data_IF_872655070021
#
_entry.id   IF_872655070021
#
_cell.length_a   1.000
_cell.length_b   1.000
_cell.length_c   1.000
_cell.angle_alpha   90.00
_cell.angle_beta   90.00
_cell.angle_gamma   90.00
#
_symmetry.space_group_name_H-M   'P 1'
#
loop_
_entity.id
_entity.type
_entity.pdbx_description
1 polymer ?
#
# COMPACT_ATOMS: atom_id res chain seq x y z
N UNK A 1 -4.74 2.80 -0.33
CA UNK A 1 -5.58 3.80 0.41
C UNK A 1 -4.57 4.87 0.22
N UNK A 2 -3.75 4.90 0.77
CA UNK A 2 -2.93 6.36 0.51
C UNK A 2 -3.35 7.30 -0.53
N UNK A 3 -3.38 6.88 -1.73
CA UNK A 3 -3.86 8.09 -2.52
C UNK A 3 -5.81 8.08 -2.84
N UNK A 4 -6.28 7.02 -1.81
CA UNK A 4 -8.05 7.70 -2.44
C UNK A 4 -7.44 8.48 -0.59
N UNK A 5 -7.18 8.22 0.02
CA UNK A 5 -7.27 9.30 1.54
C UNK A 5 -7.02 10.62 1.22
N UNK A 6 -5.69 10.42 0.54
CA UNK A 6 -5.15 12.13 0.07
C UNK A 6 -6.54 12.57 -1.13
N UNK A 7 -6.55 11.83 -1.46
CA UNK A 7 -8.54 12.56 -2.86
C UNK A 7 -9.49 12.70 -1.93
N UNK A 8 -9.43 11.95 -1.23
CA UNK A 8 -10.41 11.89 -0.17
C UNK A 8 -10.80 13.78 0.66
N UNK A 9 -9.54 13.89 1.12
CA UNK A 9 -9.07 14.83 1.93
C UNK A 9 -9.30 16.35 0.91
N UNK A 10 -8.99 15.94 0.01
CA UNK A 10 -9.19 17.42 -1.25
C UNK A 10 -10.64 17.62 -2.19
N UNK A 11 -11.43 16.23 -2.25
CA UNK A 11 -12.75 16.31 -2.81
C UNK A 11 -13.67 15.53 -2.01
N UNK A 12 -14.41 16.61 -1.57
CA UNK A 12 -15.85 16.04 -0.74
C UNK A 12 -16.84 14.65 -1.39
N UNK A 13 -16.49 14.59 -2.94
CA UNK A 13 -17.45 13.78 -3.34
C UNK A 13 -16.62 12.23 -3.45
N UNK A 14 -15.13 12.02 -2.96
CA UNK A 14 -14.50 10.98 -2.75
C UNK A 14 -14.72 10.59 -1.60
N UNK A 15 -15.83 9.33 -1.32
CA UNK A 15 -15.71 8.41 0.06
C UNK A 15 -14.62 7.42 -0.40
N UNK A 16 -14.06 6.90 0.90
CA UNK A 16 -13.24 5.99 1.26
C UNK A 16 -13.84 5.05 2.13
N UNK A 17 -14.08 3.77 1.37
CA UNK A 17 -15.07 2.51 2.33
C UNK A 17 -13.58 1.62 2.74
N UNK A 18 -13.10 1.35 4.02
CA UNK A 18 -12.81 0.02 4.33
C UNK A 18 -13.58 -1.22 4.73
N UNK A 19 -13.74 -1.84 4.14
CA UNK A 19 -14.46 -3.53 4.33
C UNK A 19 -14.34 -3.61 5.83
N UNK A 20 -15.35 -3.55 7.01
CA UNK A 20 -15.34 -4.42 8.31
C UNK A 20 -14.88 -5.67 8.01
N UNK A 21 -14.95 -6.85 7.23
CA UNK A 21 -14.76 -7.95 7.61
C UNK A 21 -12.83 -8.29 6.83
N UNK A 22 -12.33 -7.60 5.67
CA UNK A 22 -11.08 -7.45 5.85
C UNK A 22 -10.36 -6.72 4.69
N UNK A 23 -9.30 -6.11 4.65
CA UNK A 23 -8.65 -5.49 4.01
C UNK A 23 -7.15 -5.62 3.96
N UNK A 24 -6.85 -5.92 2.37
CA UNK A 24 -5.91 -6.06 1.85
C UNK A 24 -4.79 -4.99 1.94
N UNK A 25 -3.74 -5.54 2.30
CA UNK A 25 -2.62 -4.54 2.47
C UNK A 25 -1.52 -4.66 1.20
N UNK A 26 -1.35 -4.12 0.37
CA UNK A 26 0.04 -4.31 -0.39
C UNK A 26 1.10 -3.01 0.15
N UNK A 27 2.12 -3.92 0.77
CA UNK A 27 3.26 -3.39 0.79
C UNK A 27 4.27 -2.89 -0.24
N UNK A 28 5.19 -1.87 -0.18
CA UNK A 28 6.14 -1.10 -1.09
C UNK A 28 7.21 -1.62 -0.52
N UNK A 29 7.94 -2.41 -1.01
CA UNK A 29 9.84 -2.26 -0.37
C UNK A 29 10.24 -1.40 -0.79
N UNK A 30 11.11 -0.66 0.34
CA UNK A 30 12.42 0.21 -0.08
C UNK A 30 13.86 -0.20 -0.08
N UNK A 31 14.41 -0.17 -0.84
CA UNK A 31 15.27 -0.98 -1.26
C UNK A 31 16.88 -0.56 -1.84
N UNK A 32 18.16 -0.76 -1.32
CA UNK A 32 19.55 -0.27 -1.73
C UNK A 32 19.79 -0.42 -3.14
N UNK A 33 19.89 -0.44 -4.64
CA UNK A 33 20.21 -1.79 -5.07
C UNK A 33 21.82 -1.67 -5.24
N UNK A 34 22.48 -2.71 -5.60
CA UNK A 34 23.95 -2.85 -5.48
C UNK A 34 24.88 -2.44 -6.08
N UNK A 35 24.12 -1.48 -7.00
CA UNK A 35 25.24 -0.40 -7.75
C UNK A 35 24.46 1.30 -7.79
N UNK A 36 24.30 0.96 -6.36
CA UNK A 36 23.65 2.27 -5.72
C UNK A 36 25.34 3.65 -6.20
N UNK A 37 24.96 4.72 -7.08
CA UNK A 37 25.53 5.57 -6.96
C UNK A 37 26.76 5.97 -5.27
N UNK A 38 25.39 6.03 -4.81
CA UNK A 38 25.46 6.47 -3.15
C UNK A 38 24.79 5.87 -1.81
N UNK A 39 25.26 4.66 -1.79
CA UNK A 39 24.81 3.83 -1.03
C UNK A 39 24.40 3.80 0.65
N UNK A 40 25.53 4.63 0.93
CA UNK A 40 25.64 5.49 2.35
C UNK A 40 24.49 6.36 2.52
N UNK A 41 24.25 7.44 1.65
CA UNK A 41 23.47 8.91 1.52
C UNK A 41 21.81 7.97 1.56
N UNK A 42 21.70 6.63 0.48
CA UNK A 42 20.51 6.01 0.52
C UNK A 42 20.00 5.23 1.97
N UNK A 43 21.12 4.59 2.62
CA UNK A 43 21.11 4.31 4.02
C UNK A 43 20.88 4.68 5.17
N UNK A 44 21.11 6.37 5.02
CA UNK A 44 20.78 7.46 5.96
C UNK A 44 19.41 7.94 5.47
N UNK A 45 19.05 7.70 4.21
CA UNK A 45 17.64 8.32 4.39
C UNK A 45 16.76 6.85 4.55
N UNK A 46 17.06 5.73 4.78
CA UNK A 46 16.09 4.75 4.83
C UNK A 46 16.08 4.81 6.57
N UNK A 47 17.18 5.21 7.00
CA UNK A 47 16.94 5.02 9.07
C UNK A 47 16.36 5.90 9.00
N UNK A 48 16.62 7.46 8.04
CA UNK A 48 15.68 8.76 8.67
C UNK A 48 14.00 8.52 8.68
N UNK A 49 13.65 7.43 7.28
CA UNK A 49 12.09 7.18 7.36
C UNK A 49 11.81 5.86 8.07
N UNK A 50 12.67 5.26 9.13
CA UNK A 50 12.36 4.34 9.97
C UNK A 50 12.47 5.00 11.20
N UNK A 51 12.92 6.33 11.55
CA UNK A 51 12.85 6.90 12.71
C UNK A 51 11.63 7.59 13.21
N UNK A 52 11.08 7.86 14.44
CA UNK A 52 9.91 8.38 14.46
C UNK A 52 9.57 9.55 13.93
N UNK A 53 10.65 10.89 13.66
CA UNK A 53 10.31 11.99 12.64
C UNK A 53 9.86 11.78 11.13
N UNK A 54 10.67 10.63 10.86
CA UNK A 54 10.49 9.88 9.21
C UNK A 54 9.01 9.85 9.33
N UNK A 55 8.51 8.55 10.27
CA UNK A 55 7.32 8.01 10.04
C UNK A 55 5.96 8.82 10.09
N UNK A 56 6.39 9.83 11.26
CA UNK A 56 5.15 11.13 11.35
C UNK A 56 5.64 11.97 9.99
N UNK A 57 6.45 12.34 9.52
CA UNK A 57 6.35 12.91 8.06
C UNK A 57 5.24 11.76 6.97
N UNK A 58 5.91 10.91 6.75
CA UNK A 58 5.47 10.11 5.93
C UNK A 58 3.67 9.79 6.29
N UNK A 59 3.57 9.58 7.28
CA UNK A 59 2.08 9.55 7.95
C UNK A 59 1.41 11.00 7.82
N UNK A 60 1.42 11.97 7.79
CA UNK A 60 1.30 12.97 6.90
C UNK A 60 0.74 13.09 5.35
N UNK A 61 1.27 12.06 4.76
CA UNK A 61 0.55 11.92 3.39
C UNK A 61 0.42 10.58 2.93
N UNK A 62 -0.24 10.01 4.08
CA UNK A 62 -0.97 8.76 4.21
C UNK A 62 0.22 7.54 4.17
N UNK A 63 1.25 7.54 4.12
CA UNK A 63 2.15 6.92 4.15
C UNK A 63 2.61 5.77 5.33
N UNK A 64 2.51 4.93 5.90
CA UNK A 64 2.89 4.12 6.82
C UNK A 64 3.73 2.96 6.76
N UNK A 65 4.78 2.99 7.56
CA UNK A 65 5.79 2.29 7.69
C UNK A 65 5.05 1.15 9.14
N UNK A 66 4.92 0.04 9.17
CA UNK A 66 4.73 -1.13 10.03
C UNK A 66 6.21 -1.50 10.56
N UNK A 67 5.89 -1.34 11.66
CA UNK A 67 7.61 -2.06 12.13
C UNK A 67 6.85 -3.18 13.73
N UNK A 68 5.23 -2.63 13.93
CA UNK A 68 4.75 -3.58 14.69
C UNK A 68 3.52 -3.46 14.79
N UNK A 69 2.52 -4.80 15.05
CA UNK A 69 0.93 -5.08 14.83
C UNK A 69 0.72 -3.67 15.63
N UNK A 70 1.49 -3.33 16.20
CA UNK A 70 0.57 -2.68 17.73
C UNK A 70 1.23 -1.00 17.70
N UNK A 71 1.61 -0.56 16.61
CA UNK A 71 2.35 0.43 15.88
C UNK A 71 1.10 1.87 16.32
N UNK A 72 1.53 2.67 16.95
CA UNK A 72 0.19 4.11 17.14
C UNK A 72 -0.08 4.53 16.22
N UNK A 73 0.85 4.65 15.27
CA UNK A 73 0.20 5.30 13.57
C UNK A 73 -0.40 4.66 13.00
N UNK A 74 -0.81 3.31 13.58
CA UNK A 74 -1.78 2.73 12.53
C UNK A 74 -3.22 2.95 13.60
N UNK A 75 -3.37 3.40 14.61
CA UNK A 75 -4.47 4.04 15.24
C UNK A 75 -5.09 4.77 14.49
N UNK A 76 -4.72 5.82 13.90
CA UNK A 76 -5.30 6.53 12.66
C UNK A 76 -5.65 6.23 11.16
N UNK A 77 -5.74 4.79 11.01
CA UNK A 77 -6.34 4.54 9.72
C UNK A 77 -7.71 4.00 9.94
N UNK A 78 -8.70 4.38 8.91
CA UNK A 78 -9.58 3.67 9.23
C UNK A 78 -9.89 2.08 9.07
N UNK A 79 -10.58 1.76 10.15
CA UNK A 79 -10.45 0.44 10.45
C UNK A 79 -9.13 -0.05 11.12
N UNK A 80 -8.57 0.23 12.26
CA UNK A 80 -7.46 0.04 12.72
C UNK A 80 -7.77 -0.54 13.86
N UNK A 81 -9.25 -0.90 14.46
CA UNK A 81 -9.40 -2.01 15.13
C UNK A 81 -9.32 -3.62 14.12
N UNK A 82 -8.78 -3.91 15.60
CA UNK A 82 -8.19 -5.67 15.63
C UNK A 82 -8.62 -6.41 14.22
N UNK A 83 -7.17 -7.38 13.67
CA UNK A 83 -7.35 -8.34 12.79
C UNK A 83 -8.23 -7.97 10.83
N UNK A 84 -8.71 -6.70 10.78
CA UNK A 84 -9.20 -6.90 9.20
C UNK A 84 -7.92 -6.56 8.12
N UNK A 85 -6.76 -6.39 8.82
CA UNK A 85 -5.72 -5.78 7.44
C UNK A 85 -4.96 -7.59 7.38
N UNK A 86 -5.22 -7.42 5.87
CA UNK A 86 -4.49 -9.05 5.53
C UNK A 86 -3.25 -8.29 4.50
N UNK A 87 -2.23 -8.48 5.43
CA UNK A 87 -1.05 -8.32 4.01
C UNK A 87 -0.68 -8.98 3.43
N UNK A 88 -0.62 -8.39 2.04
CA UNK A 88 -0.26 -9.91 0.82
C UNK A 88 1.19 -9.94 1.32
N UNK A 89 1.62 -11.06 1.24
CA UNK A 89 3.17 -11.22 1.50
C UNK A 89 3.81 -10.97 0.16
N UNK A 90 5.00 -10.40 -0.02
CA UNK A 90 5.53 -10.12 -0.88
C UNK A 90 6.57 -11.75 -0.87
N UNK A 91 6.63 -12.43 -2.19
CA UNK A 91 7.30 -13.66 -2.67
C UNK A 91 6.98 -13.93 -3.77
N UNK A 92 7.60 -15.15 -3.87
CA UNK A 92 7.47 -15.44 -5.42
C UNK A 92 5.99 -15.66 -5.99
N UNK A 93 5.08 -16.41 -4.83
CA UNK A 93 4.01 -16.54 -5.33
C UNK A 93 2.96 -15.40 -5.91
N UNK A 94 3.23 -14.36 -5.97
CA UNK A 94 2.84 -12.50 -6.32
C UNK A 94 3.33 -12.90 -7.80
N UNK A 95 4.40 -13.47 -8.54
CA UNK A 95 5.25 -13.41 -9.70
C UNK A 95 4.52 -14.59 -10.64
N UNK A 96 3.12 -15.35 -9.77
CA UNK A 96 2.01 -16.13 -10.53
C UNK A 96 1.16 -15.43 -10.85
N UNK A 97 1.09 -14.32 -10.49
CA UNK A 97 -0.23 -13.22 -10.79
C UNK A 97 0.48 -12.42 -12.01
N UNK A 98 1.43 -12.58 -12.66
CA UNK A 98 2.20 -11.89 -13.60
C UNK A 98 1.86 -13.00 -15.19
N UNK A 99 1.53 -14.53 -15.19
CA UNK A 99 0.97 -14.60 -16.34
C UNK A 99 0.27 -14.07 -16.75
N UNK A 100 0.41 -14.09 -18.29
CA UNK A 100 0.15 -13.18 -19.40
C UNK A 100 -1.29 -13.97 -19.38
N UNK A 101 -1.92 -15.00 -19.21
CA UNK A 101 -2.76 -15.89 -19.97
C UNK A 101 -3.56 -15.73 -19.06
N UNK A 102 -3.54 -15.61 -17.73
CA UNK A 102 -4.49 -15.30 -16.81
C UNK A 102 -4.67 -13.83 -16.48
N UNK A 103 -3.58 -13.45 -15.92
CA UNK A 103 -4.06 -11.85 -16.66
C UNK A 103 -5.12 -11.45 -17.87
N UNK A 104 -4.84 -11.92 -19.24
CA UNK A 104 -5.51 -11.50 -19.93
C UNK A 104 -6.95 -11.69 -19.82
N UNK A 105 -7.11 -13.17 -19.54
CA UNK A 105 -8.51 -13.77 -19.22
C UNK A 105 -8.94 -13.17 -17.89
N UNK A 106 -8.66 -12.16 -16.83
CA UNK A 106 -8.93 -11.96 -15.80
C UNK A 106 -9.83 -10.35 -16.23
N UNK A 107 -8.66 -9.49 -17.51
CA UNK A 107 -8.96 -8.64 -18.21
C UNK A 107 -10.36 -8.25 -19.16
N UNK A 108 -10.22 -9.24 -19.68
CA UNK A 108 -11.59 -10.05 -20.32
C UNK A 108 -13.23 -10.15 -19.53
N UNK A 109 -12.63 -10.78 -18.49
CA UNK A 109 -13.79 -10.84 -17.54
C UNK A 109 -14.41 -9.81 -16.93
N UNK A 110 -13.12 -8.51 -16.45
CA UNK A 110 -13.38 -7.10 -16.17
C UNK A 110 -14.67 -6.42 -17.14
N UNK A 111 -13.55 -6.82 -18.56
CA UNK A 111 -14.18 -5.56 -19.30
C UNK A 111 -15.63 -6.15 -19.73
N UNK A 112 -15.83 -7.33 -19.72
CA UNK A 112 -17.30 -7.70 -19.95
C UNK A 112 -18.44 -7.56 -18.71
N UNK A 113 -17.38 -7.09 -17.20
CA UNK A 113 -18.34 -7.28 -16.74
C UNK A 113 -18.71 -5.58 -16.48
N UNK A 114 -17.77 -4.36 -16.45
CA UNK A 114 -17.52 -3.40 -16.19
C UNK A 114 -17.07 -2.40 -17.90
N UNK A 115 -17.22 -2.83 -18.39
CA UNK A 115 -17.27 -2.45 -20.09
C UNK A 115 -18.15 -1.37 -20.30
N UNK A 116 -18.40 -0.27 -20.74
CA UNK A 116 -19.66 0.48 -21.66
C UNK A 116 -20.60 -0.59 -22.03
N UNK A 117 -21.59 -0.03 -22.14
CA UNK A 117 -22.69 -1.32 -22.31
C UNK A 117 -22.90 -0.59 -24.18
N UNK A 118 -23.10 -1.50 -24.91
CA UNK A 118 -23.04 -0.77 -26.12
C UNK A 118 -24.33 -0.27 -26.25
#
# INVERSE_FOLDING_TARGET
MPNALARAAVDPRIGVVAPEDYTLVLSRPAMIPKNAPHPEAAGMLIDFLLSEPGRAALARHYLYIRQDPKDPVLADLPAAEDSVYRPIRLGPALLLGLDAQKRARFLDLWRGAFGPAD
#
